data_IF_738626686189
#
_entry.id   IF_738626686189
#
_cell.length_a   1.000
_cell.length_b   1.000
_cell.length_c   1.000
_cell.angle_alpha   90.00
_cell.angle_beta   90.00
_cell.angle_gamma   90.00
#
_symmetry.space_group_name_H-M   'P 1'
#
loop_
_entity.id
_entity.type
_entity.pdbx_description
1 polymer ?
#
# COMPACT_ATOMS: atom_id res chain seq x y z
N UNK A 1 50.80 39.39 10.42
CA UNK A 1 50.28 39.03 11.86
C UNK A 1 49.43 39.67 11.27
N UNK A 2 48.74 39.53 10.85
CA UNK A 2 47.66 37.92 10.56
C UNK A 2 46.52 37.25 11.56
N UNK A 3 45.72 38.11 11.98
CA UNK A 3 44.69 37.73 12.67
C UNK A 3 43.39 39.06 12.79
N UNK A 4 42.79 39.37 11.18
CA UNK A 4 41.71 39.57 11.32
C UNK A 4 40.34 39.39 10.17
N UNK A 5 40.47 38.37 10.11
CA UNK A 5 39.77 37.93 8.95
C UNK A 5 39.08 36.25 8.83
N UNK A 6 39.16 36.24 10.23
CA UNK A 6 38.34 34.64 10.28
C UNK A 6 37.11 34.05 11.26
N UNK A 7 36.20 35.61 11.44
CA UNK A 7 35.14 35.45 12.36
C UNK A 7 33.81 35.99 11.90
N UNK A 8 33.80 36.22 10.36
CA UNK A 8 32.70 36.78 9.51
C UNK A 8 32.75 35.26 8.63
N UNK A 9 32.58 34.29 9.03
CA UNK A 9 32.19 33.14 8.11
C UNK A 9 31.03 32.29 8.80
N UNK A 10 30.68 32.79 9.83
CA UNK A 10 29.78 31.75 11.01
C UNK A 10 28.74 32.19 11.34
N UNK A 11 28.83 32.80 10.79
CA UNK A 11 26.81 33.37 11.05
C UNK A 11 26.43 34.12 9.60
N UNK A 12 26.04 32.95 8.83
CA UNK A 12 25.54 33.05 7.94
C UNK A 12 25.33 31.28 7.28
N UNK A 13 25.38 30.59 8.19
CA UNK A 13 23.98 29.30 7.65
C UNK A 13 22.81 29.10 8.64
N UNK A 14 22.77 29.81 9.73
CA UNK A 14 21.46 29.73 10.52
C UNK A 14 20.40 30.71 9.81
N UNK A 15 20.83 31.65 9.11
CA UNK A 15 19.32 32.76 8.38
C UNK A 15 18.79 31.39 7.21
N UNK A 16 19.49 30.34 6.72
CA UNK A 16 19.37 30.06 5.84
C UNK A 16 18.33 28.96 5.64
N UNK A 17 18.16 28.53 7.06
CA UNK A 17 17.07 27.77 7.47
C UNK A 17 15.92 28.16 7.59
N UNK A 18 15.32 29.74 7.87
CA UNK A 18 14.10 30.37 8.07
C UNK A 18 13.78 30.92 7.13
N UNK A 19 14.86 31.23 5.72
CA UNK A 19 14.26 31.75 4.43
C UNK A 19 13.42 30.44 3.62
N UNK A 20 13.74 29.02 3.87
CA UNK A 20 13.70 27.64 3.89
C UNK A 20 11.62 27.53 4.31
N UNK A 21 11.51 28.25 5.16
CA UNK A 21 10.33 27.92 5.85
C UNK A 21 9.21 28.99 5.28
N UNK A 22 9.55 30.01 5.43
CA UNK A 22 8.61 30.75 4.36
C UNK A 22 8.31 30.93 2.96
N UNK A 23 8.95 29.94 2.10
CA UNK A 23 8.79 29.57 0.69
C UNK A 23 7.13 28.79 0.82
N UNK A 24 6.76 28.05 2.46
CA UNK A 24 5.85 27.28 2.18
C UNK A 24 4.21 27.67 2.01
N UNK A 25 3.85 29.05 1.64
CA UNK A 25 2.77 30.12 1.78
C UNK A 25 2.38 30.68 0.62
N UNK A 26 3.32 30.62 -0.92
CA UNK A 26 2.32 31.68 -2.10
C UNK A 26 2.40 30.32 -3.35
N UNK A 27 1.22 29.65 -3.62
CA UNK A 27 0.73 29.48 -4.86
C UNK A 27 0.76 28.03 -5.20
N UNK A 28 0.23 27.22 -6.33
CA UNK A 28 -1.28 27.58 -6.91
C UNK A 28 -1.32 26.53 -7.72
N UNK A 29 -2.66 26.01 -7.58
CA UNK A 29 -3.53 25.50 -8.78
C UNK A 29 -2.97 23.53 -8.94
N UNK A 30 -3.84 23.11 -7.76
CA UNK A 30 -4.49 21.68 -8.48
C UNK A 30 -4.10 21.55 -9.81
N UNK A 31 -3.44 20.90 -9.86
CA UNK A 31 -3.97 19.71 -11.23
C UNK A 31 -4.30 18.20 -10.40
N UNK A 32 -5.31 18.15 -10.05
CA UNK A 32 -5.96 16.80 -9.83
C UNK A 32 -6.15 16.75 -11.43
N UNK A 33 -4.92 15.75 -12.24
CA UNK A 33 -4.73 15.14 -13.64
C UNK A 33 -5.32 14.09 -13.01
N UNK A 34 -7.12 14.05 -12.95
CA UNK A 34 -7.65 12.52 -13.09
C UNK A 34 -6.84 11.41 -13.93
N UNK A 35 -6.12 10.91 -13.86
CA UNK A 35 -5.43 9.70 -13.43
C UNK A 35 -6.78 8.92 -13.56
N UNK A 36 -7.46 8.96 -14.44
CA UNK A 36 -8.53 7.74 -14.84
C UNK A 36 -8.26 6.69 -14.81
N UNK A 37 -7.85 5.47 -13.82
CA UNK A 37 -6.80 4.41 -13.52
C UNK A 37 -8.44 3.71 -14.12
N UNK A 38 -7.70 3.39 -15.49
CA UNK A 38 -8.82 2.54 -16.05
C UNK A 38 -9.43 1.68 -15.89
N UNK A 39 -10.69 1.74 -15.74
CA UNK A 39 -11.45 0.75 -14.64
C UNK A 39 -11.26 -0.49 -15.13
N UNK A 40 -10.50 -0.91 -15.03
CA UNK A 40 -10.43 -3.10 -15.28
C UNK A 40 -11.88 -3.16 -15.09
N UNK A 41 -12.64 -3.52 -16.49
CA UNK A 41 -13.60 -4.15 -16.44
C UNK A 41 -13.71 -5.39 -15.02
N UNK A 42 -14.75 -5.44 -14.24
CA UNK A 42 -14.32 -6.55 -13.08
C UNK A 42 -15.40 -7.64 -14.24
N UNK A 43 -14.75 -8.34 -14.76
CA UNK A 43 -15.27 -9.26 -15.98
C UNK A 43 -16.07 -10.38 -14.55
N UNK A 44 -17.32 -10.31 -14.69
CA UNK A 44 -17.83 -11.79 -14.07
C UNK A 44 -18.00 -12.51 -15.40
N UNK A 45 -17.01 -13.67 -15.43
CA UNK A 45 -16.82 -14.61 -16.52
C UNK A 45 -18.45 -15.93 -15.85
N UNK A 46 -18.98 -16.00 -16.98
CA UNK A 46 -20.08 -17.22 -16.68
C UNK A 46 -19.10 -18.27 -16.05
N UNK A 47 -19.72 -18.82 -14.74
CA UNK A 47 -19.41 -20.00 -13.94
C UNK A 47 -19.13 -21.07 -15.25
N UNK A 48 -18.88 -22.31 -14.83
CA UNK A 48 -18.88 -23.35 -14.87
C UNK A 48 -19.94 -24.20 -14.32
N UNK A 49 -21.08 -25.03 -14.78
CA UNK A 49 -21.79 -25.94 -14.10
C UNK A 49 -21.46 -26.72 -13.13
N UNK A 50 -21.89 -26.14 -11.52
CA UNK A 50 -21.02 -26.90 -10.66
C UNK A 50 -21.75 -28.10 -10.43
N UNK A 51 -21.70 -29.04 -10.60
CA UNK A 51 -22.00 -30.75 -10.26
C UNK A 51 -21.46 -30.44 -8.39
N UNK A 52 -22.09 -29.98 -7.62
CA UNK A 52 -21.73 -29.95 -6.19
C UNK A 52 -21.80 -31.53 -5.34
N UNK A 53 -20.47 -32.35 -5.20
CA UNK A 53 -20.41 -33.20 -4.80
C UNK A 53 -20.76 -32.90 -3.29
N UNK A 54 -21.49 -33.71 -2.42
CA UNK A 54 -22.72 -33.58 -0.82
C UNK A 54 -21.69 -32.93 -0.09
N UNK A 55 -20.62 -32.69 -0.12
CA UNK A 55 -19.64 -31.46 0.71
C UNK A 55 -19.53 -30.47 0.22
N UNK A 56 -19.99 -29.43 1.24
CA UNK A 56 -19.88 -27.60 0.83
C UNK A 56 -18.78 -27.64 1.72
N UNK A 57 -17.47 -27.21 1.37
CA UNK A 57 -16.51 -26.43 1.76
C UNK A 57 -16.95 -25.28 2.10
N UNK A 58 -16.69 -24.66 2.68
CA UNK A 58 -16.86 -22.86 3.53
C UNK A 58 -15.80 -22.32 3.43
N UNK A 59 -15.30 -21.19 2.72
CA UNK A 59 -14.72 -20.25 3.22
C UNK A 59 -14.93 -19.14 4.31
N UNK A 60 -14.34 -19.48 5.51
CA UNK A 60 -14.43 -19.14 6.28
C UNK A 60 -14.00 -17.46 6.24
N UNK A 61 -12.91 -17.30 5.76
CA UNK A 61 -12.13 -15.63 5.82
C UNK A 61 -11.23 -15.88 3.95
N UNK A 62 -11.56 -14.41 3.86
CA UNK A 62 -11.19 -13.96 2.61
C UNK A 62 -10.09 -12.89 2.99
N UNK A 63 -8.46 -12.69 2.40
CA UNK A 63 -7.45 -11.96 3.25
C UNK A 63 -7.02 -10.91 1.86
N UNK A 64 -7.46 -10.25 1.11
CA UNK A 64 -6.70 -9.78 0.24
C UNK A 64 -5.92 -8.56 0.99
N UNK A 65 -5.96 -7.80 1.28
CA UNK A 65 -5.50 -6.76 2.49
C UNK A 65 -4.89 -7.13 3.69
N UNK A 66 -3.59 -7.64 4.01
CA UNK A 66 -3.02 -8.59 4.95
C UNK A 66 -1.93 -8.08 5.53
N UNK A 67 -1.46 -6.65 4.70
CA UNK A 67 0.16 -6.58 5.66
C UNK A 67 0.25 -6.42 6.47
N UNK A 68 1.06 -7.28 7.29
CA UNK A 68 1.37 -7.08 8.32
C UNK A 68 0.73 -8.70 8.87
N UNK A 69 0.30 -9.24 8.50
CA UNK A 69 -0.18 -10.40 9.26
C UNK A 69 0.40 -11.66 9.34
N UNK A 70 0.30 -12.41 7.61
CA UNK A 70 0.98 -13.76 7.62
C UNK A 70 2.13 -12.65 6.56
N UNK A 71 3.63 -13.75 6.51
CA UNK A 71 4.37 -13.71 5.12
C UNK A 71 4.44 -15.16 4.90
N UNK A 72 4.34 -15.15 3.78
CA UNK A 72 4.85 -16.50 2.87
C UNK A 72 6.80 -16.91 3.09
N UNK A 73 6.85 -18.06 2.48
CA UNK A 73 8.50 -18.07 2.92
C UNK A 73 8.92 -17.24 2.09
N UNK A 74 9.00 -16.29 1.33
CA UNK A 74 9.58 -15.36 0.07
C UNK A 74 9.34 -14.07 0.84
N UNK A 75 8.63 -13.84 2.04
CA UNK A 75 8.73 -13.06 3.09
C UNK A 75 7.19 -12.05 2.49
N UNK A 76 6.48 -12.00 1.39
CA UNK A 76 5.58 -11.78 0.83
C UNK A 76 4.05 -11.68 1.76
N UNK A 77 3.28 -11.51 2.04
CA UNK A 77 1.81 -11.40 2.60
C UNK A 77 0.92 -11.02 1.18
N UNK A 78 1.19 -12.55 0.99
CA UNK A 78 0.21 -13.46 -0.75
C UNK A 78 -1.14 -13.25 0.21
N UNK A 79 -2.10 -13.11 -1.05
CA UNK A 79 -3.63 -12.87 -0.94
C UNK A 79 -4.23 -14.82 -0.18
N UNK A 80 -4.47 -14.81 0.72
CA UNK A 80 -5.40 -16.66 1.46
C UNK A 80 -6.51 -16.53 1.36
N UNK A 81 -7.33 -17.35 1.34
CA UNK A 81 -8.11 -17.80 2.20
C UNK A 81 -8.68 -18.92 2.70
N UNK A 82 -9.06 -19.04 3.99
CA UNK A 82 -9.51 -20.03 4.79
C UNK A 82 -10.56 -21.07 4.68
N UNK A 83 -10.29 -22.40 3.96
CA UNK A 83 -11.46 -23.29 4.12
C UNK A 83 -11.74 -24.18 5.09
N UNK A 84 -13.26 -23.99 5.80
CA UNK A 84 -13.51 -25.16 6.95
C UNK A 84 -14.37 -26.27 6.17
N UNK A 85 -13.92 -27.56 6.43
CA UNK A 85 -14.96 -29.03 6.14
C UNK A 85 -16.30 -29.08 7.21
N UNK A 86 -16.94 -28.56 7.04
CA UNK A 86 -18.23 -28.73 7.95
C UNK A 86 -18.54 -30.28 8.45
N UNK A 87 -18.32 -31.05 7.21
CA UNK A 87 -18.57 -32.43 7.10
C UNK A 87 -17.63 -32.82 8.25
N UNK A 88 -17.91 -34.16 8.77
CA UNK A 88 -17.04 -35.26 9.43
C UNK A 88 -16.33 -36.35 8.67
N UNK A 89 -16.69 -36.20 7.29
CA UNK A 89 -15.90 -37.16 5.82
C UNK A 89 -14.77 -36.29 5.52
N UNK A 90 -13.60 -36.26 4.78
CA UNK A 90 -12.59 -35.91 3.77
C UNK A 90 -13.34 -35.77 2.54
N UNK A 91 -12.99 -34.83 1.94
CA UNK A 91 -13.31 -34.36 0.73
C UNK A 91 -11.96 -34.75 -0.29
N UNK A 92 -12.41 -35.48 -1.15
CA UNK A 92 -11.78 -35.72 -2.79
C UNK A 92 -11.61 -34.88 -3.32
#
# INVERSE_FOLDING_TARGET
>A
MSVELSERGRLLVTERVLEAMKRSVRGHRQRVTSRRKSASRLGIESLECRCLLAADPIISEFMASNAGTLTDGDGASSDWIELFNRGDESID
#
